data_IF_006494873688
#
_entry.id   IF_006494873688
#
_cell.length_a   1.000
_cell.length_b   1.000
_cell.length_c   1.000
_cell.angle_alpha   90.00
_cell.angle_beta   90.00
_cell.angle_gamma   90.00
#
_symmetry.space_group_name_H-M   'P 1'
#
loop_
_entity.id
_entity.type
_entity.pdbx_description
1 polymer ?
#
# COMPACT_ATOMS: atom_id res chain seq x y z
N UNK A 1 -33.07 -17.40 4.67
CA UNK A 1 -32.93 -17.97 3.24
C UNK A 1 -32.19 -16.77 2.63
N UNK A 2 -33.11 -16.21 1.82
CA UNK A 2 -32.47 -15.25 0.44
C UNK A 2 -32.24 -13.92 1.11
N UNK A 3 -32.30 -13.77 1.96
CA UNK A 3 -32.11 -12.07 2.36
C UNK A 3 -30.67 -12.06 3.12
N UNK A 4 -30.12 -13.77 3.61
CA UNK A 4 -29.11 -13.11 4.33
C UNK A 4 -27.58 -13.33 2.84
N UNK A 5 -28.26 -13.89 2.03
CA UNK A 5 -27.00 -14.48 0.58
C UNK A 5 -27.09 -12.60 -0.01
N UNK A 6 -28.26 -12.26 -0.18
CA UNK A 6 -28.00 -10.57 -0.45
C UNK A 6 -26.97 -9.58 0.41
N UNK A 7 -27.66 -10.28 1.78
CA UNK A 7 -26.69 -9.18 2.45
C UNK A 7 -25.16 -9.14 2.54
N UNK A 8 -24.93 -10.81 2.42
CA UNK A 8 -23.17 -10.70 2.33
C UNK A 8 -22.37 -10.44 0.55
N UNK A 9 -23.40 -10.84 -0.41
CA UNK A 9 -22.85 -10.08 -1.44
C UNK A 9 -23.04 -8.49 -1.88
N UNK A 10 -23.88 -7.95 -1.11
CA UNK A 10 -23.33 -6.54 -0.59
C UNK A 10 -22.36 -5.90 0.14
N UNK A 11 -21.90 -6.44 1.20
CA UNK A 11 -21.00 -6.09 2.15
C UNK A 11 -19.29 -6.08 1.49
N UNK A 12 -18.85 -5.16 1.53
CA UNK A 12 -17.38 -5.07 1.32
C UNK A 12 -16.51 -6.00 2.39
N UNK A 13 -17.33 -6.55 2.97
CA UNK A 13 -16.72 -7.14 4.30
C UNK A 13 -17.47 -8.11 5.29
N UNK A 14 -17.19 -9.65 5.10
CA UNK A 14 -17.77 -10.64 5.41
C UNK A 14 -17.20 -11.44 6.79
N UNK A 15 -17.50 -11.08 8.04
CA UNK A 15 -16.98 -11.45 9.10
C UNK A 15 -17.74 -13.25 9.15
N UNK A 16 -16.68 -14.22 8.92
CA UNK A 16 -16.64 -15.64 9.53
C UNK A 16 -16.87 -15.66 10.71
N UNK A 17 -17.83 -15.87 11.49
CA UNK A 17 -17.39 -16.07 13.03
C UNK A 17 -18.26 -15.50 13.85
N UNK A 18 -18.68 -15.75 15.58
CA UNK A 18 -19.35 -14.98 16.20
C UNK A 18 -18.62 -14.19 16.96
N UNK A 19 -17.56 -13.99 16.96
CA UNK A 19 -16.74 -12.93 17.46
C UNK A 19 -16.25 -11.27 16.77
N UNK A 20 -17.01 -10.94 17.09
CA UNK A 20 -16.88 -9.60 17.40
C UNK A 20 -15.13 -8.31 17.76
N UNK A 21 -14.71 -9.51 18.34
CA UNK A 21 -13.03 -8.87 18.48
C UNK A 21 -12.41 -9.17 17.20
N UNK A 22 -12.57 -10.00 15.98
CA UNK A 22 -11.90 -10.28 14.96
C UNK A 22 -12.55 -8.40 14.40
N UNK A 23 -13.56 -8.14 14.67
CA UNK A 23 -13.35 -6.95 13.62
C UNK A 23 -12.33 -5.50 14.53
N UNK A 24 -12.29 -5.50 15.85
CA UNK A 24 -10.91 -4.69 16.13
C UNK A 24 -9.54 -4.95 15.67
N UNK A 25 -9.22 -6.08 14.91
CA UNK A 25 -8.21 -6.94 14.81
C UNK A 25 -8.25 -6.59 13.21
N UNK A 26 -9.33 -6.43 12.42
CA UNK A 26 -9.23 -6.40 11.21
C UNK A 26 -9.15 -4.69 11.43
N UNK A 27 -9.64 -3.51 12.13
CA UNK A 27 -9.72 -2.24 11.78
C UNK A 27 -8.00 -1.65 12.29
N UNK A 28 -6.69 -2.67 13.00
CA UNK A 28 -5.49 -2.25 13.54
C UNK A 28 -5.00 -2.62 12.41
N UNK A 29 -5.06 -3.89 11.52
CA UNK A 29 -4.29 -4.15 10.53
C UNK A 29 -4.78 -3.17 9.36
N UNK A 30 -5.58 -2.90 9.11
CA UNK A 30 -6.30 -1.58 7.82
C UNK A 30 -5.72 -0.35 8.36
N UNK A 31 -5.47 0.23 9.83
CA UNK A 31 -4.75 1.54 9.62
C UNK A 31 -3.17 1.24 9.15
N UNK A 32 -2.92 0.36 9.59
CA UNK A 32 -1.51 -0.26 9.56
C UNK A 32 -1.13 -0.20 8.27
N UNK A 33 -1.90 -0.73 7.48
CA UNK A 33 -1.70 -0.63 6.07
C UNK A 33 -1.92 0.86 4.99
N UNK A 34 -2.57 1.46 5.75
CA UNK A 34 -3.21 2.79 5.13
C UNK A 34 -1.83 3.81 5.54
N UNK A 35 -0.78 3.58 6.37
CA UNK A 35 0.28 4.15 7.11
C UNK A 35 1.22 3.80 6.49
N UNK A 36 0.93 2.24 5.86
CA UNK A 36 2.40 2.00 4.80
C UNK A 36 2.23 2.45 3.04
N UNK A 37 0.90 2.51 2.85
CA UNK A 37 0.60 3.14 1.97
C UNK A 37 1.11 4.88 1.70
N UNK A 38 0.49 6.06 2.85
CA UNK A 38 1.16 7.04 2.95
C UNK A 38 2.94 6.90 2.54
N UNK A 39 3.48 6.37 3.16
CA UNK A 39 4.81 5.96 3.06
C UNK A 39 5.22 5.85 1.71
N UNK A 40 4.73 5.01 1.01
CA UNK A 40 5.31 4.71 -0.85
C UNK A 40 4.45 5.89 -0.83
N UNK A 41 3.33 6.43 -0.96
CA UNK A 41 2.92 7.90 -1.93
C UNK A 41 3.94 8.71 -1.90
N UNK A 42 4.51 9.09 -0.07
CA UNK A 42 5.63 10.25 -0.27
C UNK A 42 6.50 9.85 -0.77
N UNK A 43 7.16 8.86 -0.86
CA UNK A 43 8.21 8.04 -1.56
C UNK A 43 8.38 8.57 -2.99
N UNK A 44 7.22 7.90 -3.74
CA UNK A 44 7.12 8.35 -5.23
C UNK A 44 7.24 9.59 -5.84
N UNK A 45 6.40 10.09 -4.99
CA UNK A 45 6.18 11.68 -5.06
C UNK A 45 7.67 12.71 -4.87
N UNK A 46 8.55 12.20 -3.49
CA UNK A 46 9.68 12.76 -4.11
C UNK A 46 10.31 12.54 -5.00
N UNK A 47 11.11 10.90 -5.12
CA UNK A 47 11.45 10.91 -6.33
C UNK A 47 11.30 11.51 -7.78
N UNK A 48 9.51 11.66 -7.96
CA UNK A 48 9.36 12.08 -9.08
C UNK A 48 9.89 13.37 -9.11
N UNK A 49 9.56 14.59 -8.02
CA UNK A 49 9.96 15.47 -7.98
C UNK A 49 11.52 15.65 -7.56
N UNK A 50 12.52 14.99 -7.09
CA UNK A 50 14.00 15.14 -7.54
C UNK A 50 14.28 14.95 -8.98
N UNK A 51 13.52 14.04 -9.83
CA UNK A 51 14.02 13.98 -10.80
C UNK A 51 13.43 14.88 -12.33
N UNK A 52 12.43 15.63 -11.74
CA UNK A 52 11.71 17.13 -12.33
C UNK A 52 12.37 17.84 -12.40
N UNK A 53 13.06 18.77 -11.09
CA UNK A 53 14.07 19.63 -10.80
C UNK A 53 15.50 19.43 -11.35
N UNK A 54 15.91 18.22 -11.22
CA UNK A 54 17.02 18.02 -11.87
C UNK A 54 17.09 18.10 -13.38
N UNK A 55 16.37 17.72 -13.83
CA UNK A 55 15.98 17.85 -15.34
C UNK A 55 15.59 19.71 -15.58
N UNK A 56 15.18 20.04 -14.37
CA UNK A 56 15.08 21.87 -14.95
C UNK A 56 16.07 22.33 -14.97
N UNK A 57 17.11 22.11 -13.84
CA UNK A 57 18.53 22.62 -13.91
C UNK A 57 19.45 22.70 -14.59
N UNK A 58 18.70 21.26 -15.93
CA UNK A 58 19.56 21.14 -17.22
C UNK A 58 20.78 20.04 -16.88
N UNK A 59 21.24 19.39 -15.46
CA UNK A 59 22.08 18.06 -14.95
C UNK A 59 22.08 16.98 -15.90
N UNK A 60 20.71 16.90 -16.50
CA UNK A 60 20.39 15.80 -17.59
C UNK A 60 20.01 15.83 -18.79
N UNK A 61 20.89 16.57 -19.65
CA UNK A 61 20.35 16.78 -20.92
C UNK A 61 20.60 15.83 -21.76
N UNK A 62 21.35 15.16 -22.23
CA UNK A 62 21.20 13.88 -22.63
C UNK A 62 20.49 12.22 -22.24
N UNK A 63 20.47 12.00 -20.84
CA UNK A 63 20.21 10.88 -20.36
C UNK A 63 19.20 11.16 -19.32
N UNK A 64 17.91 12.34 -19.47
CA UNK A 64 17.12 12.41 -18.66
C UNK A 64 15.57 11.70 -18.47
N UNK A 65 15.91 11.04 -19.68
CA UNK A 65 14.53 9.93 -19.85
C UNK A 65 14.99 8.66 -19.38
N UNK A 66 16.23 8.56 -19.61
CA UNK A 66 16.36 6.66 -18.44
C UNK A 66 16.74 6.90 -17.57
N UNK A 67 17.15 7.97 -16.89
CA UNK A 67 17.33 8.81 -15.38
C UNK A 67 16.04 8.34 -14.97
N UNK A 68 14.87 9.13 -15.75
CA UNK A 68 13.13 8.89 -14.99
C UNK A 68 13.04 7.93 -15.20
N UNK A 69 13.25 7.06 -16.30
CA UNK A 69 12.59 5.83 -16.45
C UNK A 69 12.99 4.75 -15.20
N UNK A 70 14.27 4.86 -15.13
CA UNK A 70 14.85 4.05 -14.07
C UNK A 70 14.81 4.60 -12.28
N UNK A 71 14.30 5.70 -12.27
CA UNK A 71 13.15 6.34 -11.30
C UNK A 71 11.84 5.49 -10.85
N UNK A 72 11.16 5.56 -11.88
CA UNK A 72 9.41 5.45 -11.69
C UNK A 72 9.69 3.55 -11.67
N UNK A 73 10.50 2.85 -12.55
CA UNK A 73 11.10 1.62 -11.84
C UNK A 73 10.86 1.02 -11.05
N UNK A 74 12.45 1.95 -10.30
CA UNK A 74 13.08 1.52 -8.85
C UNK A 74 12.01 2.07 -7.94
N UNK A 75 11.31 3.04 -8.13
CA UNK A 75 10.20 3.11 -7.41
C UNK A 75 9.34 2.38 -7.09
N UNK A 76 8.40 1.79 -8.28
CA UNK A 76 7.13 0.78 -7.90
C UNK A 76 8.20 -0.63 -7.09
N UNK A 77 9.68 -0.90 -8.07
CA UNK A 77 9.88 -2.22 -7.08
C UNK A 77 10.45 -1.59 -5.41
N UNK A 78 10.56 -0.65 -4.95
CA UNK A 78 10.88 -0.27 -3.17
C UNK A 78 8.85 -0.29 -2.76
N UNK A 79 8.14 0.43 -3.71
CA UNK A 79 7.22 0.47 -3.11
C UNK A 79 6.26 -1.34 -2.74
N UNK A 80 5.98 -1.87 -3.86
CA UNK A 80 6.28 -2.90 -3.84
C UNK A 80 6.57 -3.87 -2.56
N UNK A 81 7.81 -4.11 -2.33
CA UNK A 81 8.69 -4.39 -1.47
C UNK A 81 8.02 -4.09 -0.03
N UNK A 82 8.08 -2.45 0.14
CA UNK A 82 7.19 -1.92 1.56
C UNK A 82 5.78 -2.43 1.74
N UNK A 83 4.98 -2.93 0.42
CA UNK A 83 3.65 -3.55 0.41
C UNK A 83 4.35 -5.13 0.82
N UNK A 84 4.85 -5.58 0.44
CA UNK A 84 4.67 -6.85 1.12
C UNK A 84 5.05 -6.98 2.39
N UNK A 85 5.91 -6.19 2.74
CA UNK A 85 6.09 -6.25 4.33
C UNK A 85 4.82 -6.06 5.04
N UNK A 86 4.06 -4.91 4.32
CA UNK A 86 2.14 -4.90 5.00
C UNK A 86 1.79 -5.70 5.48
N UNK A 87 1.98 -7.17 4.31
CA UNK A 87 1.14 -8.29 4.12
C UNK A 87 1.55 -9.11 5.44
N UNK A 88 2.81 -9.12 5.22
CA UNK A 88 3.84 -9.78 6.98
C UNK A 88 2.91 -9.33 8.37
N UNK A 89 1.88 -8.46 8.56
CA UNK A 89 1.35 -7.96 9.59
C UNK A 89 -0.17 -8.96 9.77
N UNK A 90 0.36 -10.34 9.78
CA UNK A 90 -0.59 -11.91 9.84
C UNK A 90 -0.57 -12.39 11.12
N UNK A 91 1.24 -12.48 11.83
CA UNK A 91 0.80 -13.29 13.06
C UNK A 91 0.21 -12.26 14.11
N UNK A 92 -1.19 -11.95 13.97
CA UNK A 92 -1.13 -12.05 15.59
C UNK A 92 -1.63 -13.02 16.66
N UNK A 93 -1.10 -12.86 17.56
CA UNK A 93 -0.55 -13.82 18.50
C UNK A 93 -2.49 -14.55 19.22
N UNK A 94 -2.10 -15.80 19.08
CA UNK A 94 -2.85 -16.79 19.34
C UNK A 94 -2.79 -16.40 20.99
N UNK A 95 -2.95 -16.00 21.72
CA UNK A 95 -3.09 -15.87 23.41
C UNK A 95 -4.28 -16.55 23.76
N UNK A 96 -4.21 -17.91 24.43
CA UNK A 96 -5.02 -19.04 24.79
C UNK A 96 -6.14 -18.20 25.79
#
# INVERSE_FOLDING_TARGET
GAGSDIAVEAADMVIMGDSLSKLAIGKKAAKKTIRIVYENIIFAIAVKLLIIIGCAIGIFNENAMWLAVFGDVGVCLIAIANSLRALRVGKIKNDK
#
